data_IF_391541157693
#
_entry.id   IF_391541157693
#
_cell.length_a   1.000
_cell.length_b   1.000
_cell.length_c   1.000
_cell.angle_alpha   90.00
_cell.angle_beta   90.00
_cell.angle_gamma   90.00
#
_symmetry.space_group_name_H-M   'P 1'
#
loop_
_entity.id
_entity.type
_entity.pdbx_description
1 polymer ?
#
# COMPACT_ATOMS: atom_id res chain seq x y z
N UNK A 1 -7.58 18.72 -6.16
CA UNK A 1 -7.55 19.49 -5.14
C UNK A 1 -8.73 19.60 -4.68
N UNK A 2 -8.87 19.40 -3.39
CA UNK A 2 -10.55 19.34 -2.46
C UNK A 2 -10.01 20.62 -1.48
N UNK A 3 -11.22 20.75 -1.72
CA UNK A 3 -11.71 22.50 -0.80
C UNK A 3 -12.77 21.67 0.03
N UNK A 4 -12.55 22.09 1.36
CA UNK A 4 -14.02 21.91 1.90
C UNK A 4 -13.63 22.43 3.27
N UNK A 5 -14.75 22.94 4.31
CA UNK A 5 -14.38 23.31 5.91
C UNK A 5 -14.05 22.71 6.42
N UNK A 6 -13.25 22.90 7.50
CA UNK A 6 -12.57 22.37 8.52
C UNK A 6 -13.84 21.01 9.27
N UNK A 7 -14.93 21.27 9.73
CA UNK A 7 -15.94 20.84 10.30
C UNK A 7 -16.27 19.57 9.30
N UNK A 8 -16.29 19.73 7.84
CA UNK A 8 -16.75 18.72 7.42
C UNK A 8 -15.55 17.93 6.50
N UNK A 9 -14.44 18.22 6.69
CA UNK A 9 -13.13 17.70 7.06
C UNK A 9 -13.17 16.53 7.82
N UNK A 10 -13.52 17.31 9.49
CA UNK A 10 -13.19 16.23 10.11
C UNK A 10 -14.47 15.31 11.01
N UNK A 11 -15.88 15.76 10.38
CA UNK A 11 -16.78 15.21 10.67
C UNK A 11 -17.29 14.16 9.57
N UNK A 12 -16.86 13.74 8.31
CA UNK A 12 -17.24 13.57 7.48
C UNK A 12 -15.89 12.56 6.76
N UNK A 13 -15.28 13.28 6.46
CA UNK A 13 -14.20 12.96 5.86
C UNK A 13 -13.13 11.93 6.25
N UNK A 14 -12.41 12.78 7.28
CA UNK A 14 -11.70 11.94 7.94
C UNK A 14 -12.47 10.99 9.44
N UNK A 15 -13.72 10.92 10.01
CA UNK A 15 -14.14 10.52 10.17
C UNK A 15 -14.31 8.98 10.49
N UNK A 16 -14.31 8.17 9.45
CA UNK A 16 -13.84 6.95 9.55
C UNK A 16 -11.98 6.65 9.60
N UNK A 17 -11.42 7.29 9.39
CA UNK A 17 -9.55 7.09 9.90
C UNK A 17 -10.09 7.33 10.93
N UNK A 18 -10.04 8.35 11.81
CA UNK A 18 -10.60 8.71 13.54
C UNK A 18 -10.73 7.02 14.27
N UNK A 19 -11.99 6.86 13.23
CA UNK A 19 -12.26 5.41 13.99
C UNK A 19 -11.28 4.02 13.91
N UNK A 20 -10.83 3.61 12.61
CA UNK A 20 -9.73 2.90 12.30
C UNK A 20 -8.80 3.14 13.31
N UNK A 21 -8.20 4.53 13.27
CA UNK A 21 -6.85 4.82 14.42
C UNK A 21 -7.52 4.49 15.78
N UNK A 22 -8.29 5.34 16.30
CA UNK A 22 -8.78 4.93 17.88
C UNK A 22 -9.68 4.05 18.63
N UNK A 23 -10.68 3.29 17.26
CA UNK A 23 -11.60 2.33 17.72
C UNK A 23 -10.72 1.22 17.36
N UNK A 24 -10.55 1.11 16.20
CA UNK A 24 -9.75 -0.19 15.34
C UNK A 24 -8.02 -0.50 15.66
N UNK A 25 -7.86 0.55 15.97
CA UNK A 25 -5.75 0.01 16.32
C UNK A 25 -5.07 -0.14 15.49
N UNK A 26 -6.18 0.60 14.13
CA UNK A 26 -4.81 0.78 12.97
C UNK A 26 -3.49 1.48 13.13
N UNK A 27 -2.22 0.63 13.02
CA UNK A 27 -0.99 1.29 12.80
C UNK A 27 -0.17 0.98 11.81
N UNK A 28 -1.15 1.11 10.35
CA UNK A 28 -0.54 2.02 9.07
C UNK A 28 -1.83 3.06 8.76
N UNK A 29 -1.20 3.69 7.80
CA UNK A 29 -2.10 5.18 7.02
C UNK A 29 -1.35 5.09 5.88
N UNK A 30 -2.06 5.16 4.91
CA UNK A 30 -1.63 5.45 3.63
C UNK A 30 -2.17 7.27 3.29
N UNK A 31 -1.07 7.50 2.76
CA UNK A 31 -1.49 9.39 2.43
C UNK A 31 -1.71 9.41 0.79
N UNK A 32 -2.98 9.76 0.49
CA UNK A 32 -3.41 10.03 -0.92
C UNK A 32 -2.60 10.89 -2.08
N UNK A 33 -2.85 10.40 -3.18
CA UNK A 33 -2.49 11.72 -3.97
C UNK A 33 -3.21 13.36 -4.09
N UNK A 34 -4.34 13.04 -3.46
CA UNK A 34 -4.84 14.45 -3.17
C UNK A 34 -4.07 15.58 -2.30
N UNK A 35 -4.77 16.15 -3.02
CA UNK A 35 -4.34 17.95 -2.14
C UNK A 35 -5.58 18.13 -1.35
N UNK A 36 -5.33 18.68 -0.67
CA UNK A 36 -6.61 19.03 0.51
C UNK A 36 -5.68 20.83 0.61
N UNK A 37 -6.65 21.68 -0.16
CA UNK A 37 -6.31 23.17 -0.31
C UNK A 37 -5.59 22.97 -1.10
N UNK A 38 -3.91 23.73 -1.16
CA UNK A 38 -2.94 23.95 -1.81
C UNK A 38 -2.22 23.21 -1.57
N UNK A 39 -2.25 22.23 -0.63
CA UNK A 39 -0.92 21.41 -0.12
C UNK A 39 -1.32 19.81 -0.57
N UNK A 40 -0.25 19.00 -1.37
CA UNK A 40 -0.80 17.93 -1.11
C UNK A 40 -0.90 17.01 0.09
N UNK A 41 -1.21 15.53 0.71
CA UNK A 41 -1.58 15.38 1.94
C UNK A 41 -0.81 15.08 2.57
N UNK A 42 0.68 14.91 1.93
CA UNK A 42 1.87 14.31 2.30
C UNK A 42 2.44 15.37 3.18
N UNK A 43 2.13 16.47 2.30
CA UNK A 43 3.29 18.03 3.27
C UNK A 43 1.85 18.63 4.15
N UNK A 44 1.17 18.29 4.54
CA UNK A 44 0.21 18.84 5.18
C UNK A 44 -0.10 18.94 6.72
N UNK A 45 1.29 19.21 7.48
CA UNK A 45 1.58 18.61 8.73
C UNK A 45 0.57 19.28 10.04
N UNK A 46 -0.70 19.71 9.51
CA UNK A 46 -1.88 20.05 10.41
C UNK A 46 -2.66 18.42 9.87
N UNK A 47 -2.42 18.10 8.95
CA UNK A 47 -3.20 16.54 8.77
C UNK A 47 -2.40 15.55 9.32
N UNK A 48 -1.51 15.72 9.00
CA UNK A 48 -0.36 14.39 9.73
C UNK A 48 0.43 14.34 10.59
N UNK A 49 0.72 15.43 11.46
CA UNK A 49 1.22 15.56 13.08
C UNK A 49 0.04 16.34 14.08
N UNK A 50 -0.62 17.33 13.51
CA UNK A 50 -1.88 17.57 14.40
C UNK A 50 -2.85 16.85 14.67
N UNK A 51 -3.79 16.04 13.62
CA UNK A 51 -4.63 15.53 13.45
C UNK A 51 -4.60 14.25 13.81
N UNK A 52 -3.16 13.65 13.44
CA UNK A 52 -3.05 11.97 13.11
C UNK A 52 -2.36 11.76 14.29
N UNK A 53 -1.22 12.02 14.46
CA UNK A 53 -0.61 11.71 15.36
C UNK A 53 -0.65 12.61 16.99
N UNK A 54 -0.79 13.96 16.71
CA UNK A 54 -1.06 14.65 18.39
C UNK A 54 -2.33 14.21 18.36
N UNK A 55 -3.85 14.51 18.07
CA UNK A 55 -4.92 14.21 18.68
C UNK A 55 -5.44 12.98 18.41
N UNK A 56 -5.19 12.52 17.56
CA UNK A 56 -5.41 11.01 17.72
C UNK A 56 -4.95 9.86 18.19
N UNK A 57 -3.59 10.23 18.61
CA UNK A 57 -2.46 9.65 19.05
C UNK A 57 -1.96 8.17 18.50
N UNK A 58 -1.98 8.69 16.85
CA UNK A 58 -1.57 7.64 15.67
C UNK A 58 0.29 7.41 16.01
N UNK A 59 0.44 6.14 16.07
CA UNK A 59 2.23 5.79 16.32
C UNK A 59 2.62 5.49 15.27
N UNK A 60 1.93 4.72 14.82
CA UNK A 60 2.05 3.83 13.72
C UNK A 60 2.99 4.34 12.11
N UNK A 61 3.21 3.91 11.02
CA UNK A 61 3.97 4.10 10.11
C UNK A 61 2.55 5.09 9.11
N UNK A 62 2.79 6.03 8.59
CA UNK A 62 1.99 6.87 7.56
C UNK A 62 3.34 6.42 5.85
N UNK A 63 2.41 5.62 4.94
CA UNK A 63 3.03 5.01 3.75
C UNK A 63 2.15 6.25 2.77
N UNK A 64 3.33 6.58 1.94
CA UNK A 64 2.75 6.98 0.76
C UNK A 64 2.24 6.40 -0.58
N UNK A 65 1.52 6.72 -1.24
CA UNK A 65 0.48 5.92 -2.57
C UNK A 65 2.00 6.19 -3.38
N UNK A 66 2.26 5.39 -4.84
CA UNK A 66 2.81 5.46 -5.61
C UNK A 66 3.66 6.62 -5.57
N UNK A 67 5.40 6.34 -5.35
CA UNK A 67 6.05 7.73 -4.81
C UNK A 67 6.95 7.88 -6.27
N UNK A 68 6.44 8.50 -7.01
CA UNK A 68 7.06 8.63 -8.51
C UNK A 68 7.81 9.92 -8.89
N UNK A 69 9.13 10.25 -9.49
CA UNK A 69 9.35 11.21 -10.38
C UNK A 69 8.49 11.81 -11.73
N UNK A 70 8.34 10.56 -12.62
CA UNK A 70 7.51 10.89 -13.59
C UNK A 70 5.77 10.99 -13.11
N UNK A 71 5.06 11.83 -13.72
CA UNK A 71 3.65 11.97 -13.40
C UNK A 71 3.16 12.45 -11.94
N UNK A 72 3.96 12.27 -11.18
CA UNK A 72 3.51 12.91 -9.52
C UNK A 72 4.85 13.96 -8.89
N UNK A 73 5.49 14.76 -9.72
CA UNK A 73 6.34 15.42 -9.59
C UNK A 73 6.26 16.89 -8.26
N UNK A 74 4.99 16.47 -8.07
CA UNK A 74 4.40 17.16 -5.99
C UNK A 74 4.63 16.42 -5.49
N UNK A 75 4.88 15.11 -5.74
CA UNK A 75 5.42 14.09 -4.15
C UNK A 75 7.02 14.73 -3.79
N UNK A 76 7.30 15.04 -2.77
CA UNK A 76 8.44 15.66 -2.27
C UNK A 76 9.00 14.71 -1.36
N UNK A 77 10.12 13.97 -0.99
CA UNK A 77 10.16 13.33 -0.19
C UNK A 77 10.97 13.97 1.43
N UNK A 78 11.66 14.92 0.47
CA UNK A 78 11.69 15.93 2.00
C UNK A 78 10.80 16.27 3.13
N UNK A 79 10.07 16.98 2.22
CA UNK A 79 8.81 17.22 2.45
C UNK A 79 8.12 16.72 3.23
N UNK A 80 7.85 15.15 2.45
CA UNK A 80 7.08 14.02 3.79
C UNK A 80 7.61 13.74 4.66
N UNK A 81 8.82 13.49 4.89
CA UNK A 81 9.27 13.03 5.79
C UNK A 81 9.17 14.39 7.03
N UNK A 82 9.54 15.61 6.92
CA UNK A 82 9.61 16.78 7.50
C UNK A 82 7.65 16.45 7.95
N UNK A 83 6.91 16.56 7.58
CA UNK A 83 5.47 16.46 7.73
C UNK A 83 5.09 14.80 8.65
N UNK A 84 5.59 13.81 8.69
CA UNK A 84 5.00 12.75 9.48
C UNK A 84 5.00 11.79 8.44
N UNK A 85 4.96 11.58 7.32
CA UNK A 85 5.13 10.75 6.71
C UNK A 85 6.58 9.91 6.28
N UNK A 86 6.53 8.13 6.63
CA UNK A 86 7.17 7.96 7.13
C UNK A 86 7.76 7.17 5.84
N UNK A 87 7.19 6.57 5.35
CA UNK A 87 7.77 5.08 4.32
C UNK A 87 7.29 5.95 2.71
N UNK A 88 7.89 6.12 1.24
CA UNK A 88 7.92 6.50 0.22
C UNK A 88 7.70 5.21 -0.64
N UNK A 89 6.50 5.03 -1.04
CA UNK A 89 6.44 3.69 -1.79
C UNK A 89 6.84 3.56 -3.57
N UNK A 90 8.44 3.22 -3.93
CA UNK A 90 8.79 3.00 -4.28
C UNK A 90 8.49 1.49 -5.29
N UNK A 91 8.13 1.61 -6.62
CA UNK A 91 7.38 0.11 -7.26
C UNK A 91 8.73 -0.15 -8.01
N UNK A 92 9.51 0.74 -8.54
CA UNK A 92 10.48 0.87 -9.62
C UNK A 92 11.95 1.32 -9.12
N UNK A 93 12.91 0.59 -9.34
CA UNK A 93 14.14 0.94 -9.71
C UNK A 93 14.34 2.14 -10.75
N UNK A 94 15.05 2.91 -9.57
CA UNK A 94 15.99 4.38 -10.49
C UNK A 94 15.09 5.50 -10.85
N UNK A 95 13.67 5.55 -10.51
CA UNK A 95 13.02 6.72 -10.98
C UNK A 95 12.80 7.19 -9.09
N UNK A 96 14.40 7.54 -8.64
CA UNK A 96 14.07 7.41 -7.03
C UNK A 96 13.55 9.19 -6.86
N UNK A 97 12.69 9.90 -5.97
CA UNK A 97 12.70 10.68 -5.28
C UNK A 97 13.38 10.66 -4.18
N UNK A 98 14.31 10.73 -3.62
CA UNK A 98 14.86 10.20 -2.34
C UNK A 98 15.23 11.60 -1.44
N UNK A 99 15.24 11.56 0.23
CA UNK A 99 15.79 12.54 0.88
C UNK A 99 17.35 13.29 -0.16
N UNK A 100 16.65 14.81 -0.71
CA UNK A 100 18.17 15.48 -1.17
C UNK A 100 19.62 15.56 0.08
N UNK A 101 19.71 15.25 0.82
CA UNK A 101 20.61 15.82 1.71
C UNK A 101 20.39 14.86 2.88
N UNK A 102 20.81 13.47 2.66
CA UNK A 102 20.68 12.30 4.05
C UNK A 102 21.42 12.50 5.19
N UNK A 103 22.44 13.18 5.09
CA UNK A 103 22.98 13.38 6.12
C UNK A 103 23.20 14.67 7.21
N UNK A 104 22.25 15.71 6.04
CA UNK A 104 22.13 16.74 6.95
C UNK A 104 21.33 16.47 8.52
N UNK A 105 21.91 16.87 9.21
CA UNK A 105 21.05 16.61 11.28
C UNK A 105 19.65 16.74 11.05
N UNK A 106 19.36 17.39 10.24
CA UNK A 106 17.67 17.58 10.44
C UNK A 106 16.97 16.59 9.28
N UNK A 107 17.80 15.64 8.42
CA UNK A 107 16.92 14.87 7.17
C UNK A 107 17.32 13.42 8.53
N UNK A 108 18.68 13.55 8.92
CA UNK A 108 18.69 12.54 9.77
C UNK A 108 17.96 12.82 11.07
N UNK A 109 17.65 13.32 11.61
CA UNK A 109 16.41 13.49 13.03
C UNK A 109 15.16 12.95 12.04
N UNK A 110 14.37 13.47 11.12
CA UNK A 110 13.39 13.03 10.79
C UNK A 110 13.35 11.45 10.09
N UNK A 111 14.22 11.10 9.46
CA UNK A 111 14.30 9.14 9.24
C UNK A 111 14.57 8.59 10.20
N UNK A 112 15.28 8.71 11.32
CA UNK A 112 14.94 8.26 13.00
C UNK A 112 13.68 8.15 13.14
N UNK A 113 12.68 9.24 13.01
CA UNK A 113 11.45 9.62 13.28
C UNK A 113 10.63 8.64 12.93
N UNK A 114 10.99 8.44 11.19
CA UNK A 114 10.29 7.50 10.73
C UNK A 114 10.20 6.44 10.70
N UNK A 115 11.45 5.81 11.05
CA UNK A 115 12.27 4.57 11.17
C UNK A 115 11.23 4.07 12.39
N UNK A 116 11.91 5.01 13.94
CA UNK A 116 10.87 4.35 14.97
C UNK A 116 9.35 4.26 14.73
N UNK A 117 8.61 4.84 13.83
CA UNK A 117 7.46 4.69 13.66
C UNK A 117 6.70 3.28 12.65
N UNK A 118 8.30 3.12 11.91
CA UNK A 118 7.70 1.61 11.16
C UNK A 118 7.92 0.67 12.22
N UNK A 119 9.17 0.57 12.89
CA UNK A 119 9.67 -0.30 13.80
C UNK A 119 8.51 -0.39 14.66
N UNK A 120 7.83 0.43 15.08
CA UNK A 120 6.70 0.53 16.08
C UNK A 120 5.34 -0.42 15.33
N UNK A 121 5.12 0.06 14.00
CA UNK A 121 3.93 -0.69 13.42
C UNK A 121 4.62 -2.43 13.22
N UNK A 122 5.91 -2.72 13.16
CA UNK A 122 6.31 -3.96 13.07
C UNK A 122 6.19 -4.81 14.33
N UNK A 123 6.82 -4.11 15.14
CA UNK A 123 6.90 -5.09 16.61
C UNK A 123 5.18 -4.95 16.99
N UNK A 124 4.32 -4.61 16.36
CA UNK A 124 3.17 -4.53 16.95
C UNK A 124 1.99 -5.22 16.17
N UNK A 125 2.98 -6.22 15.27
CA UNK A 125 2.22 -6.40 14.01
C UNK A 125 2.23 -8.11 14.19
N UNK A 126 1.23 -8.65 13.68
CA UNK A 126 1.40 -10.27 13.93
C UNK A 126 2.59 -11.03 13.34
N UNK A 127 3.24 -9.87 12.28
CA UNK A 127 4.23 -10.89 11.62
C UNK A 127 5.91 -10.62 12.48
N UNK A 128 5.38 -10.19 13.64
CA UNK A 128 6.47 -9.96 14.28
C UNK A 128 6.51 -10.96 15.61
N UNK A 129 5.56 -11.61 15.88
CA UNK A 129 5.07 -12.78 16.85
C UNK A 129 6.17 -14.00 16.72
N UNK A 130 7.00 -14.54 15.76
CA UNK A 130 7.73 -15.18 15.66
C UNK A 130 6.92 -16.76 15.12
N UNK A 131 6.13 -16.77 15.66
CA UNK A 131 5.17 -18.16 16.10
C UNK A 131 3.96 -18.52 14.90
N UNK A 132 4.26 -17.95 13.36
CA UNK A 132 3.87 -18.29 12.44
C UNK A 132 4.51 -19.61 11.82
N UNK A 133 3.50 -20.68 12.31
CA UNK A 133 3.44 -21.97 11.27
C UNK A 133 3.60 -21.26 9.94
N UNK A 134 4.59 -21.88 9.12
CA UNK A 134 3.91 -21.03 7.72
C UNK A 134 2.99 -22.88 7.49
N UNK A 135 2.00 -21.97 7.41
CA UNK A 135 0.65 -22.07 7.21
C UNK A 135 0.73 -22.61 5.89
N UNK A 136 0.98 -23.94 4.97
CA UNK A 136 1.39 -24.01 3.35
C UNK A 136 -0.36 -23.53 2.96
N UNK A 137 -0.09 -24.35 1.90
CA UNK A 137 -0.94 -23.35 0.83
C UNK A 137 -2.45 -23.68 1.46
N UNK A 138 -3.03 -22.84 1.95
CA UNK A 138 -4.50 -22.64 2.29
C UNK A 138 -5.70 -23.72 1.31
N UNK A 139 -6.36 -24.66 1.78
CA UNK A 139 -7.14 -25.78 1.11
C UNK A 139 -7.85 -25.37 -0.45
N UNK A 140 -8.47 -23.87 -0.02
CA UNK A 140 -9.28 -23.35 -0.94
C UNK A 140 -7.81 -23.10 -2.48
N UNK A 141 -7.00 -22.79 -2.05
CA UNK A 141 -5.96 -22.30 -2.75
C UNK A 141 -5.54 -23.93 -3.99
N UNK A 142 -5.46 -25.02 -2.80
CA UNK A 142 -5.48 -26.26 -2.93
C UNK A 142 -6.62 -26.83 -4.11
N UNK A 143 -7.78 -26.83 -3.70
CA UNK A 143 -8.70 -26.79 -4.99
C UNK A 143 -8.91 -26.03 -5.60
N UNK A 144 -8.89 -24.74 -5.92
CA UNK A 144 -8.58 -23.91 -7.25
C UNK A 144 -7.51 -24.59 -8.20
N UNK A 145 -6.76 -24.68 -7.78
CA UNK A 145 -5.18 -25.19 -8.48
C UNK A 145 -5.80 -26.67 -9.34
N UNK A 146 -6.36 -27.66 -8.48
CA UNK A 146 -7.29 -28.85 -8.82
C UNK A 146 -7.86 -28.54 -10.08
N UNK A 147 -8.93 -27.84 -9.64
CA UNK A 147 -9.95 -27.28 -10.89
C UNK A 147 -9.05 -27.09 -11.74
N UNK A 148 -8.56 -26.25 -11.89
CA UNK A 148 -8.15 -25.11 -13.17
C UNK A 148 -7.33 -26.61 -13.72
N UNK A 149 -6.36 -27.74 -13.36
CA UNK A 149 -6.05 -28.34 -13.60
C UNK A 149 -6.69 -29.94 -14.66
N UNK A 150 -7.92 -29.88 -14.05
CA UNK A 150 -9.13 -30.73 -14.30
C UNK A 150 -9.18 -29.96 -15.54
N UNK A 151 -9.64 -28.48 -15.54
CA UNK A 151 -10.42 -27.91 -17.27
C UNK A 151 -9.43 -27.82 -18.23
N UNK A 152 -8.48 -27.78 -17.82
CA UNK A 152 -6.80 -28.16 -18.62
C UNK A 152 -6.80 -29.51 -19.62
N UNK A 153 -6.38 -30.26 -18.18
CA UNK A 153 -6.83 -31.73 -19.16
C UNK A 153 -8.10 -31.64 -20.16
N UNK A 154 -9.60 -31.42 -19.99
CA UNK A 154 -10.75 -31.29 -20.18
C UNK A 154 -10.52 -30.72 -21.40
N UNK A 155 -9.54 -29.05 -21.58
CA UNK A 155 -9.78 -29.07 -22.97
C UNK A 155 -8.55 -29.51 -23.88
N UNK A 156 -7.46 -30.08 -23.11
CA UNK A 156 -6.65 -31.08 -24.25
C UNK A 156 -7.43 -32.06 -24.88
N UNK A 157 -7.76 -32.81 -24.08
CA UNK A 157 -8.72 -34.14 -24.52
C UNK A 157 -9.83 -33.54 -25.29
N UNK A 158 -10.62 -32.22 -25.39
CA UNK A 158 -11.40 -31.92 -26.51
C UNK A 158 -10.77 -31.51 -28.14
N UNK A 159 -9.56 -30.84 -27.43
CA UNK A 159 -8.69 -30.67 -28.59
C UNK A 159 -8.03 -31.88 -29.39
N UNK A 160 -7.86 -32.78 -28.65
CA UNK A 160 -7.29 -33.99 -29.46
C UNK A 160 -8.22 -34.89 -30.10
N UNK A 161 -9.74 -34.61 -29.52
CA UNK A 161 -10.84 -35.56 -30.39
C UNK A 161 -11.39 -34.52 -31.58
N UNK A 162 -11.33 -33.35 -31.45
CA UNK A 162 -11.59 -32.98 -32.76
C UNK A 162 -10.13 -33.19 -33.77
N UNK A 163 -9.45 -32.83 -33.53
CA UNK A 163 -7.86 -33.40 -34.63
C UNK A 163 -8.16 -34.58 -35.01
N UNK A 164 -8.81 -35.60 -33.90
CA UNK A 164 -8.78 -37.19 -34.74
C UNK A 164 -10.35 -37.14 -35.90
N UNK A 165 -11.17 -36.67 -35.40
CA UNK A 165 -12.27 -36.44 -36.01
C UNK A 165 -11.93 -35.41 -37.36
N UNK A 166 -11.43 -34.76 -37.41
CA UNK A 166 -10.81 -34.03 -38.64
C UNK A 166 -9.80 -34.84 -39.87
N UNK A 167 -8.59 -35.25 -39.05
CA UNK A 167 -8.27 -36.14 -39.85
C UNK A 167 -8.90 -37.69 -40.38
N UNK A 168 -9.81 -38.21 -39.67
CA UNK A 168 -10.90 -39.11 -40.51
C UNK A 168 -11.69 -38.73 -41.28
N UNK A 169 -11.87 -37.49 -41.10
CA UNK A 169 -13.11 -36.76 -42.08
C UNK A 169 -11.73 -36.60 -43.64
N UNK A 170 -10.47 -36.28 -43.56
CA UNK A 170 -10.31 -35.92 -44.45
C UNK A 170 -9.56 -37.23 -45.13
N UNK A 171 -9.80 -38.33 -44.35
CA UNK A 171 -9.19 -39.34 -44.90
C UNK A 171 -10.10 -40.53 -45.57
N UNK A 172 -11.24 -39.88 -45.35
CA UNK A 172 -12.44 -40.29 -46.38
C UNK A 172 -13.32 -39.77 -47.70
N UNK A 173 -12.14 -38.96 -47.93
CA UNK A 173 -12.83 -38.35 -48.84
C UNK A 173 -11.40 -38.36 -50.11
#
# INVERSE_FOLDING_TARGET
SVWSNEQAIREIYLKPFEISVKQGGANAVMVSWSFLGDKWTGESSNLMNTVLRDEWGFRGMALTDFFRNNGHGFMNADAALANGVDVMLSTFNGEENNVANPEHPTSVLQMRNACKNVMYTVVSSWAYDGEHEETGMENWKKAGIGIDIVIALFIAGMEVLVIKGYKKRKSAE
#
